data_IF_421830712812
#
_entry.id   IF_421830712812
#
_cell.length_a   1.000
_cell.length_b   1.000
_cell.length_c   1.000
_cell.angle_alpha   90.00
_cell.angle_beta   90.00
_cell.angle_gamma   90.00
#
_symmetry.space_group_name_H-M   'P 1'
#
loop_
_entity.id
_entity.type
_entity.pdbx_description
1 polymer ?
#
# COMPACT_ATOMS: atom_id res chain seq x y z
N UNK A 1 -15.18 -21.54 13.14
CA UNK A 1 -14.60 -21.02 11.53
C UNK A 1 -13.89 -19.43 12.62
N UNK A 2 -12.73 -19.05 12.17
CA UNK A 2 -12.35 -17.75 13.03
C UNK A 2 -12.71 -16.48 12.05
N UNK A 3 -13.12 -15.30 12.40
CA UNK A 3 -13.37 -14.34 11.60
C UNK A 3 -12.04 -13.59 11.80
N UNK A 4 -11.95 -13.22 10.25
CA UNK A 4 -10.73 -12.90 10.13
C UNK A 4 -10.04 -11.39 10.86
N UNK A 5 -9.33 -11.15 10.84
CA UNK A 5 -8.63 -9.55 11.70
C UNK A 5 -9.36 -8.61 10.78
N UNK A 6 -10.23 -7.49 11.47
CA UNK A 6 -10.36 -6.03 9.91
C UNK A 6 -8.55 -6.02 10.06
N UNK A 7 -8.84 -5.24 8.54
CA UNK A 7 -7.70 -5.14 8.00
C UNK A 7 -7.11 -3.82 8.53
N UNK A 8 -5.54 -3.36 9.04
CA UNK A 8 -4.98 -2.60 9.57
C UNK A 8 -4.97 -1.02 8.57
N UNK A 9 -5.42 -0.25 8.58
CA UNK A 9 -5.60 0.88 7.34
C UNK A 9 -4.07 1.42 7.47
N UNK A 10 -3.84 2.02 6.30
CA UNK A 10 -2.27 3.11 6.38
C UNK A 10 -2.09 3.73 5.24
N UNK A 11 -1.51 4.81 5.60
CA UNK A 11 -1.09 5.89 4.25
C UNK A 11 0.13 5.91 3.60
N UNK A 12 0.12 5.84 2.19
CA UNK A 12 1.28 5.82 1.41
C UNK A 12 1.82 7.64 0.77
N UNK A 13 2.92 7.89 1.50
CA UNK A 13 3.01 9.04 0.81
C UNK A 13 4.18 9.28 -0.23
N UNK A 14 3.71 9.39 -1.63
CA UNK A 14 4.60 9.81 -2.72
C UNK A 14 5.49 10.85 -2.63
N UNK A 15 6.37 10.69 -3.74
CA UNK A 15 7.39 11.92 -3.91
C UNK A 15 6.95 13.13 -4.37
N UNK A 16 5.93 13.00 -4.90
CA UNK A 16 5.17 13.77 -5.84
C UNK A 16 4.09 14.27 -5.03
N UNK A 17 4.34 14.52 -3.55
CA UNK A 17 3.11 14.63 -2.35
C UNK A 17 1.69 14.19 -2.75
N UNK A 18 1.31 13.35 -3.47
CA UNK A 18 0.42 12.66 -3.30
C UNK A 18 0.03 11.35 -2.16
N UNK A 19 -1.12 11.26 -1.96
CA UNK A 19 -1.38 10.20 -0.53
C UNK A 19 -2.01 9.24 -1.33
N UNK A 20 -2.06 7.95 -1.59
CA UNK A 20 -2.26 6.90 -1.46
C UNK A 20 -2.99 5.82 -0.14
N UNK A 21 -4.08 5.14 -0.65
CA UNK A 21 -4.68 4.55 0.57
C UNK A 21 -4.44 3.10 0.73
N UNK A 22 -3.98 2.56 1.68
CA UNK A 22 -3.83 1.02 1.55
C UNK A 22 -3.91 0.65 2.94
N UNK A 23 -4.28 -0.94 3.12
CA UNK A 23 -4.63 -1.59 3.99
C UNK A 23 -3.86 -3.04 4.53
N UNK A 24 -3.23 -3.42 5.44
CA UNK A 24 -2.66 -4.73 5.40
C UNK A 24 -3.85 -6.01 6.41
N UNK A 25 -3.49 -7.13 5.83
CA UNK A 25 -4.63 -7.72 5.95
C UNK A 25 -3.84 -9.17 7.53
N UNK A 26 -4.48 -9.83 8.10
CA UNK A 26 -3.97 -10.15 9.30
C UNK A 26 -5.03 -11.39 9.15
N UNK A 27 -4.67 -13.06 9.14
CA UNK A 27 -3.65 -13.37 8.88
C UNK A 27 -3.37 -13.67 7.65
N UNK A 28 -1.87 -13.32 7.36
CA UNK A 28 -1.18 -13.67 5.93
C UNK A 28 -0.15 -12.44 5.23
N UNK A 29 -0.22 -11.13 5.58
CA UNK A 29 0.42 -10.26 5.75
C UNK A 29 0.50 -9.49 4.71
N UNK A 30 -0.42 -9.67 3.83
CA UNK A 30 -0.43 -8.97 2.40
C UNK A 30 -0.69 -7.71 2.53
N UNK A 31 -0.33 -6.71 2.01
CA UNK A 31 -0.81 -5.12 1.75
C UNK A 31 -1.80 -4.72 0.60
N UNK A 32 -2.77 -3.91 0.36
CA UNK A 32 -3.19 -3.89 -0.88
C UNK A 32 -3.26 -2.18 -0.80
N UNK A 33 -2.81 -1.39 -1.99
CA UNK A 33 -2.77 0.35 -1.98
C UNK A 33 -3.91 -0.15 -3.12
N UNK A 34 -4.40 1.03 -3.06
CA UNK A 34 -5.58 1.61 -3.66
C UNK A 34 -5.12 3.06 -4.35
N UNK A 35 -4.74 2.94 -6.36
CA UNK A 35 -4.06 3.79 -6.71
C UNK A 35 -5.58 4.19 -7.52
N UNK A 36 -6.08 5.97 -7.11
CA UNK A 36 -6.79 6.11 -7.26
C UNK A 36 -6.68 7.22 -8.86
N UNK A 37 -5.82 6.94 -9.22
CA UNK A 37 -5.08 7.57 -10.69
C UNK A 37 -5.44 6.83 -11.71
N UNK A 38 -6.02 6.82 -12.63
CA UNK A 38 -6.23 6.53 -14.20
C UNK A 38 -7.69 5.61 -14.27
N UNK A 39 -8.40 5.28 -15.69
CA UNK A 39 -9.47 5.09 -15.63
C UNK A 39 -9.89 3.97 -15.68
N UNK A 40 -9.23 2.77 -14.91
CA UNK A 40 -9.22 1.78 -13.79
C UNK A 40 -8.42 1.26 -12.83
N UNK A 41 -8.60 2.67 -11.72
CA UNK A 41 -8.67 2.10 -10.68
C UNK A 41 -7.96 1.11 -10.04
N UNK A 42 -6.46 1.32 -10.48
CA UNK A 42 -5.54 -0.12 -10.02
C UNK A 42 -5.62 -0.49 -8.30
N UNK A 43 -5.25 -1.26 -7.86
CA UNK A 43 -5.17 -1.83 -6.61
C UNK A 43 -3.48 -2.56 -7.01
N UNK A 44 -2.94 -2.28 -6.06
CA UNK A 44 -1.29 -3.24 -6.21
C UNK A 44 -1.04 -3.93 -4.99
N UNK A 45 -0.83 -5.34 -5.13
CA UNK A 45 -1.23 -5.87 -4.05
C UNK A 45 0.71 -6.31 -3.88
N UNK A 46 0.85 -6.37 -2.56
CA UNK A 46 1.99 -6.96 -1.89
C UNK A 46 2.20 -7.87 -0.79
N UNK A 47 2.93 -9.08 -0.65
CA UNK A 47 3.23 -9.41 0.56
C UNK A 47 3.34 -8.98 1.51
N UNK A 48 4.16 -8.00 1.58
CA UNK A 48 4.37 -7.02 2.86
C UNK A 48 4.49 -5.57 2.65
N UNK A 49 4.42 -4.73 3.74
CA UNK A 49 5.01 -3.23 3.28
C UNK A 49 6.22 -3.05 2.88
N UNK A 50 7.08 -4.09 3.23
CA UNK A 50 8.82 -3.80 2.79
C UNK A 50 8.64 -3.62 1.30
N UNK A 51 8.02 -5.61 1.02
CA UNK A 51 8.29 -5.87 -0.41
C UNK A 51 7.44 -4.73 -1.15
N UNK A 52 6.22 -4.35 -1.10
CA UNK A 52 5.42 -3.28 -1.75
C UNK A 52 6.93 -1.68 -2.09
N UNK A 53 6.97 -1.11 -0.91
CA UNK A 53 8.47 -0.34 -1.19
C UNK A 53 9.43 -0.77 -1.52
N UNK A 54 10.36 -2.16 -1.89
CA UNK A 54 11.34 -2.48 -2.18
C UNK A 54 11.74 -1.83 -3.36
N UNK A 55 13.34 -1.74 -3.60
CA UNK A 55 13.93 -0.41 -4.82
C UNK A 55 13.03 -0.65 -6.04
N UNK A 56 12.04 0.49 -6.41
CA UNK A 56 11.76 0.28 -7.62
C UNK A 56 12.44 1.43 -8.20
N UNK A 57 11.80 0.74 -9.62
CA UNK A 57 12.38 1.55 -10.83
C UNK A 57 12.58 2.87 -10.69
N UNK A 58 13.56 4.15 -10.85
CA UNK A 58 12.75 5.39 -11.15
C UNK A 58 11.98 6.07 -12.57
N UNK A 59 10.76 5.78 -12.03
CA UNK A 59 9.36 6.32 -12.51
C UNK A 59 8.68 5.85 -12.32
N UNK A 60 8.70 4.79 -11.47
CA UNK A 60 7.36 4.26 -10.71
C UNK A 60 7.05 4.88 -9.47
N UNK A 61 5.52 5.03 -9.26
CA UNK A 61 5.13 6.04 -8.16
C UNK A 61 5.63 5.81 -7.08
N UNK A 62 5.24 4.34 -6.66
CA UNK A 62 6.29 4.16 -5.12
C UNK A 62 7.90 4.10 -4.83
N UNK A 63 8.13 4.78 -6.15
CA UNK A 63 9.54 4.97 -5.88
C UNK A 63 9.74 5.58 -5.06
N UNK A 64 10.92 5.80 -3.44
CA UNK A 64 10.78 6.34 -2.49
C UNK A 64 9.51 6.81 -1.71
N UNK A 65 8.72 6.30 -2.02
CA UNK A 65 7.41 6.40 -1.22
C UNK A 65 7.89 5.91 0.14
N UNK A 66 6.51 6.65 0.88
CA UNK A 66 7.07 6.51 2.42
C UNK A 66 5.41 6.08 3.19
N UNK A 67 5.74 5.24 4.16
CA UNK A 67 3.86 4.70 4.69
C UNK A 67 3.85 5.80 6.03
N UNK A 68 2.85 5.62 6.56
CA UNK A 68 2.09 6.45 7.75
C UNK A 68 0.89 5.32 8.18
N UNK A 69 1.64 4.42 9.43
CA UNK A 69 0.50 3.83 10.14
C UNK A 69 -0.12 4.51 11.23
N UNK A 70 -2.11 4.57 11.03
CA UNK A 70 -2.37 4.79 12.64
C UNK A 70 -2.35 3.99 13.75
N UNK A 71 -1.42 4.76 14.71
CA UNK A 71 -1.19 4.14 16.10
C UNK A 71 -2.31 4.36 16.71
#
# INVERSE_FOLDING_TARGET
>A
MAVPAPPVPFLVHLVDGRTWSGAEFSPGGFVCVHTPEGPSSICTIATSVDELLADRAPGHPLHGARIERYT
#
